data_IF_697858595396
#
_entry.id   IF_697858595396
#
_cell.length_a   1.000
_cell.length_b   1.000
_cell.length_c   1.000
_cell.angle_alpha   90.00
_cell.angle_beta   90.00
_cell.angle_gamma   90.00
#
_symmetry.space_group_name_H-M   'P 1'
#
loop_
_entity.id
_entity.type
_entity.pdbx_description
1 polymer ?
#
# COMPACT_ATOMS: atom_id res chain seq x y z
N UNK A 1 -17.10 58.14 55.93
CA UNK A 1 -17.03 58.58 55.15
C UNK A 1 -16.45 58.34 53.92
N UNK A 2 -16.92 57.34 53.44
CA UNK A 2 -16.68 56.84 51.73
C UNK A 2 -17.42 55.25 51.60
N UNK A 3 -18.10 54.83 50.59
CA UNK A 3 -18.99 54.27 50.79
C UNK A 3 -18.30 52.89 49.51
N UNK A 4 -18.15 52.01 49.77
CA UNK A 4 -17.51 50.91 49.21
C UNK A 4 -18.52 49.91 47.92
N UNK A 5 -18.44 50.40 46.91
CA UNK A 5 -19.69 49.88 45.68
C UNK A 5 -19.14 48.46 45.48
N UNK A 6 -19.65 47.20 46.04
CA UNK A 6 -20.31 45.81 45.35
C UNK A 6 -19.87 45.48 43.89
N UNK A 7 -19.10 44.56 43.99
CA UNK A 7 -18.45 44.27 42.32
C UNK A 7 -19.53 42.96 42.66
N UNK A 8 -20.92 43.78 41.99
CA UNK A 8 -22.16 42.78 41.40
C UNK A 8 -22.26 43.05 39.48
N UNK A 9 -21.52 42.34 38.33
CA UNK A 9 -22.51 42.32 37.46
C UNK A 9 -21.13 41.04 36.81
N UNK A 10 -21.65 39.95 37.02
CA UNK A 10 -21.15 38.92 35.94
C UNK A 10 -22.45 37.83 35.61
N UNK A 11 -22.37 38.53 34.03
CA UNK A 11 -23.90 37.66 33.33
C UNK A 11 -23.88 36.37 33.20
N UNK A 12 -24.87 36.11 34.10
CA UNK A 12 -25.33 34.92 33.43
C UNK A 12 -26.02 35.01 32.23
N UNK A 13 -24.94 34.50 31.34
CA UNK A 13 -25.58 33.66 29.80
C UNK A 13 -25.60 31.88 29.96
N UNK A 14 -26.55 31.72 30.53
CA UNK A 14 -27.19 30.24 30.68
C UNK A 14 -27.12 30.00 29.13
N UNK A 15 -25.99 29.66 28.48
CA UNK A 15 -25.98 28.40 27.27
C UNK A 15 -26.97 27.59 27.50
N UNK A 16 -27.88 27.14 27.34
CA UNK A 16 -28.83 26.03 26.91
C UNK A 16 -28.32 25.37 26.23
N UNK A 17 -27.42 24.73 25.95
CA UNK A 17 -26.99 23.59 25.03
C UNK A 17 -27.86 22.55 25.12
N UNK A 18 -28.89 22.63 24.01
CA UNK A 18 -29.63 21.45 24.54
C UNK A 18 -28.90 20.22 23.98
N UNK A 19 -28.51 19.48 24.82
CA UNK A 19 -28.47 17.89 25.01
C UNK A 19 -28.91 17.25 24.14
N UNK A 20 -28.94 17.13 22.64
CA UNK A 20 -29.24 15.87 22.54
C UNK A 20 -28.11 14.98 22.64
N UNK A 21 -29.07 13.96 23.34
CA UNK A 21 -28.68 12.77 24.03
C UNK A 21 -28.62 11.96 23.19
N UNK A 22 -27.66 11.71 22.05
CA UNK A 22 -27.30 10.76 20.96
C UNK A 22 -27.21 9.30 21.64
N UNK A 23 -27.23 8.79 23.08
CA UNK A 23 -26.93 7.97 23.84
C UNK A 23 -27.92 7.30 24.23
N UNK A 24 -28.93 7.25 23.87
CA UNK A 24 -30.38 6.57 24.62
C UNK A 24 -31.41 6.19 23.15
N UNK A 25 -31.02 6.37 22.07
CA UNK A 25 -31.65 5.15 20.97
C UNK A 25 -30.44 4.69 20.46
N UNK A 26 -29.11 4.21 20.26
CA UNK A 26 -28.34 3.76 20.00
C UNK A 26 -27.99 2.45 21.00
N UNK A 27 -28.53 2.23 22.31
CA UNK A 27 -28.23 1.71 22.94
C UNK A 27 -29.34 0.64 23.08
N UNK A 28 -30.62 0.57 22.20
CA UNK A 28 -31.59 -0.47 23.00
C UNK A 28 -30.96 -1.75 23.30
N UNK A 29 -30.04 -2.64 24.01
CA UNK A 29 -30.08 -3.40 24.55
C UNK A 29 -31.11 -4.49 24.02
N UNK A 30 -30.77 -5.22 23.14
CA UNK A 30 -31.80 -6.29 22.22
C UNK A 30 -31.67 -7.43 22.66
N UNK A 31 -32.23 -8.71 23.06
CA UNK A 31 -32.49 -9.85 23.45
C UNK A 31 -31.69 -10.84 22.65
N UNK A 32 -29.96 -11.30 22.67
CA UNK A 32 -29.91 -12.06 22.01
C UNK A 32 -29.92 -13.15 22.49
N UNK A 33 -30.67 -14.71 22.04
CA UNK A 33 -30.83 -15.85 21.92
C UNK A 33 -29.41 -16.95 21.32
N UNK A 34 -29.24 -16.91 22.21
CA UNK A 34 -27.72 -18.20 21.99
C UNK A 34 -28.39 -19.24 21.93
N UNK A 35 -27.30 -20.47 21.41
CA UNK A 35 -27.36 -21.49 21.19
C UNK A 35 -27.91 -22.53 22.39
N UNK A 36 -27.43 -22.22 23.63
CA UNK A 36 -28.04 -22.83 24.19
C UNK A 36 -29.20 -22.88 25.37
N UNK A 37 -30.05 -21.80 24.86
CA UNK A 37 -31.31 -21.24 25.24
C UNK A 37 -31.20 -19.96 26.44
N UNK A 38 -29.93 -19.56 26.30
CA UNK A 38 -29.57 -18.63 27.38
C UNK A 38 -30.02 -17.16 26.55
N UNK A 39 -30.21 -16.09 27.26
CA UNK A 39 -29.90 -14.72 26.72
C UNK A 39 -29.51 -13.90 26.92
N UNK A 40 -28.58 -13.02 25.85
CA UNK A 40 -27.76 -12.02 26.43
C UNK A 40 -28.10 -10.61 25.48
N UNK A 41 -27.52 -9.61 26.32
CA UNK A 41 -27.69 -8.38 25.77
C UNK A 41 -26.67 -8.14 24.47
N UNK A 42 -26.61 -7.56 23.83
CA UNK A 42 -26.12 -7.44 22.06
C UNK A 42 -26.58 -6.01 21.52
N UNK A 43 -25.99 -5.10 20.46
CA UNK A 43 -25.99 -4.49 19.89
C UNK A 43 -26.63 -4.61 18.44
N UNK A 44 -27.74 -4.05 18.20
CA UNK A 44 -28.10 -4.44 16.54
C UNK A 44 -26.81 -4.42 15.74
N UNK A 45 -25.74 -4.17 15.69
CA UNK A 45 -24.74 -3.80 14.99
C UNK A 45 -24.02 -4.71 15.14
N UNK A 46 -23.68 -5.37 16.15
CA UNK A 46 -22.80 -6.64 16.66
C UNK A 46 -24.26 -7.59 15.69
N UNK A 47 -25.13 -7.27 15.91
CA UNK A 47 -25.95 -8.50 15.40
C UNK A 47 -25.70 -8.79 14.16
N UNK A 48 -25.80 -7.76 13.23
CA UNK A 48 -25.71 -7.58 11.72
C UNK A 48 -24.42 -8.09 11.12
N UNK A 49 -23.59 -7.28 11.45
CA UNK A 49 -22.28 -7.77 11.57
C UNK A 49 -21.74 -9.21 11.88
N UNK A 50 -22.30 -10.31 12.51
CA UNK A 50 -22.09 -11.47 12.55
C UNK A 50 -23.19 -12.32 11.80
N UNK A 51 -23.96 -12.10 11.17
CA UNK A 51 -25.09 -11.98 10.50
C UNK A 51 -26.30 -13.03 11.16
N UNK A 52 -26.43 -12.36 12.32
CA UNK A 52 -27.97 -12.87 13.26
C UNK A 52 -29.09 -11.80 12.37
N UNK A 53 -30.20 -12.34 12.98
CA UNK A 53 -31.40 -11.79 12.49
C UNK A 53 -32.40 -11.64 13.70
N UNK A 54 -33.11 -10.66 13.40
CA UNK A 54 -34.21 -10.39 14.36
C UNK A 54 -35.13 -11.37 14.13
N UNK A 55 -35.75 -12.00 15.14
CA UNK A 55 -36.72 -13.32 15.18
C UNK A 55 -37.83 -12.73 15.81
N UNK A 56 -38.38 -11.99 16.43
CA UNK A 56 -39.03 -11.54 17.23
C UNK A 56 -38.61 -9.78 17.47
N UNK A 57 -39.95 -9.04 17.68
CA UNK A 57 -39.59 -7.54 17.89
C UNK A 57 -38.67 -7.45 18.98
N UNK A 58 -37.25 -7.03 19.21
CA UNK A 58 -36.87 -6.71 20.37
C UNK A 58 -35.61 -8.09 20.41
N UNK A 59 -36.06 -8.94 19.77
CA UNK A 59 -34.98 -10.62 19.88
C UNK A 59 -34.53 -10.47 18.91
N UNK A 60 -33.06 -11.32 18.58
CA UNK A 60 -31.95 -11.81 17.61
C UNK A 60 -31.22 -12.84 18.21
N UNK A 61 -31.26 -13.71 16.78
CA UNK A 61 -30.95 -15.28 16.83
C UNK A 61 -29.85 -15.40 15.75
N UNK A 62 -29.38 -16.64 15.96
CA UNK A 62 -28.99 -17.49 14.42
C UNK A 62 -30.03 -18.46 14.49
N UNK A 63 -29.54 -19.41 13.39
CA UNK A 63 -29.95 -20.14 12.42
C UNK A 63 -31.01 -21.14 13.50
N UNK A 64 -30.49 -21.30 15.00
CA UNK A 64 -30.59 -22.15 15.72
C UNK A 64 -31.53 -21.71 16.59
N UNK A 65 -32.42 -21.17 16.53
CA UNK A 65 -33.39 -20.87 16.99
C UNK A 65 -34.42 -21.43 16.54
N UNK A 66 -34.68 -21.29 15.10
CA UNK A 66 -35.86 -22.81 14.50
C UNK A 66 -35.85 -24.10 15.00
N UNK A 67 -34.42 -24.35 15.39
CA UNK A 67 -34.03 -25.61 15.44
C UNK A 67 -34.97 -25.95 17.16
N UNK A 68 -34.67 -24.80 17.96
CA UNK A 68 -35.32 -25.05 19.10
C UNK A 68 -36.76 -24.33 18.92
N UNK A 69 -37.72 -23.97 18.21
CA UNK A 69 -38.92 -23.11 17.91
C UNK A 69 -39.37 -23.47 17.01
N UNK A 70 -39.62 -24.80 16.07
CA UNK A 70 -39.87 -25.58 14.87
C UNK A 70 -41.29 -24.67 14.33
N UNK A 71 -42.13 -24.81 15.84
CA UNK A 71 -43.34 -24.28 15.20
C UNK A 71 -43.74 -22.50 14.84
N UNK A 72 -42.74 -21.88 14.78
CA UNK A 72 -41.88 -20.52 14.20
C UNK A 72 -41.37 -20.39 12.72
N UNK A 73 -41.39 -21.37 12.21
CA UNK A 73 -41.16 -21.92 10.52
C UNK A 73 -42.06 -21.14 9.56
N UNK A 74 -43.29 -21.68 10.11
CA UNK A 74 -44.52 -21.07 8.95
C UNK A 74 -44.47 -19.59 8.68
N UNK A 75 -43.71 -19.08 7.64
CA UNK A 75 -43.37 -17.93 7.13
C UNK A 75 -42.49 -17.22 6.59
N UNK A 76 -41.78 -17.37 7.29
CA UNK A 76 -40.23 -16.88 7.23
C UNK A 76 -39.13 -17.89 6.67
N UNK A 77 -39.11 -19.42 6.46
CA UNK A 77 -37.97 -20.03 5.80
C UNK A 77 -37.63 -18.97 4.47
N UNK A 78 -38.66 -18.65 3.75
CA UNK A 78 -38.31 -18.37 2.11
C UNK A 78 -37.21 -17.07 2.49
N UNK A 79 -37.60 -16.16 3.55
CA UNK A 79 -36.67 -14.87 3.54
C UNK A 79 -34.90 -15.50 4.24
N UNK A 80 -35.08 -16.30 5.32
CA UNK A 80 -33.81 -17.22 5.68
C UNK A 80 -33.10 -17.91 4.56
N UNK A 81 -33.60 -18.21 3.51
CA UNK A 81 -33.15 -19.16 2.93
C UNK A 81 -32.71 -18.13 1.68
N UNK A 82 -33.03 -17.18 1.66
CA UNK A 82 -32.59 -16.34 0.41
C UNK A 82 -31.18 -15.28 0.97
N UNK A 83 -31.50 -15.03 2.54
CA UNK A 83 -30.13 -14.27 3.22
C UNK A 83 -29.09 -15.55 3.14
N UNK A 84 -29.31 -16.74 3.53
CA UNK A 84 -28.22 -17.39 3.86
C UNK A 84 -27.50 -18.10 2.41
N UNK A 85 -28.68 -17.90 0.54
CA UNK A 85 -28.27 -18.11 -0.22
C UNK A 85 -27.05 -16.77 -0.87
N UNK A 86 -27.47 -15.83 -0.41
CA UNK A 86 -27.25 -14.04 -0.77
C UNK A 86 -25.31 -14.29 -0.15
N UNK A 87 -25.66 -14.60 1.52
CA UNK A 87 -24.51 -14.84 2.22
C UNK A 87 -23.46 -15.75 1.41
N UNK A 88 -23.81 -17.04 1.55
CA UNK A 88 -23.01 -18.06 0.36
C UNK A 88 -22.38 -17.01 -1.14
N UNK A 89 -23.32 -16.66 -1.80
CA UNK A 89 -22.86 -16.12 -2.93
C UNK A 89 -22.03 -14.95 -2.73
N UNK A 90 -21.81 -14.17 -1.43
CA UNK A 90 -20.89 -13.24 -1.39
C UNK A 90 -19.68 -13.77 -0.79
N UNK A 91 -19.88 -14.73 -0.39
CA UNK A 91 -18.17 -15.81 -0.01
C UNK A 91 -17.83 -16.39 -0.48
N UNK A 92 -18.75 -17.10 -2.09
CA UNK A 92 -18.04 -17.75 -3.24
C UNK A 92 -17.06 -16.58 -3.59
N UNK A 93 -18.03 -15.26 -4.14
CA UNK A 93 -16.91 -13.77 -4.90
C UNK A 93 -15.90 -13.62 -4.10
N UNK A 94 -16.16 -13.40 -2.94
CA UNK A 94 -14.71 -12.86 -1.89
C UNK A 94 -13.49 -14.28 -2.15
N UNK A 95 -14.21 -15.25 -2.04
CA UNK A 95 -12.93 -16.35 -2.80
C UNK A 95 -12.17 -16.34 -3.40
N UNK A 96 -13.33 -16.05 -4.72
CA UNK A 96 -12.80 -15.54 -6.17
C UNK A 96 -12.22 -14.20 -6.46
N UNK A 97 -12.47 -13.27 -5.56
CA UNK A 97 -11.61 -11.97 -6.15
C UNK A 97 -10.06 -12.01 -5.12
N UNK A 98 -10.42 -12.63 -3.98
CA UNK A 98 -8.79 -12.74 -3.61
C UNK A 98 -8.15 -13.60 -4.26
N UNK A 99 -8.34 -15.10 -4.68
CA UNK A 99 -7.78 -15.68 -5.54
C UNK A 99 -7.28 -14.98 -6.95
N UNK A 100 -7.88 -13.99 -7.22
CA UNK A 100 -7.48 -13.13 -8.92
C UNK A 100 -6.45 -12.23 -8.33
N UNK A 101 -6.46 -11.66 -6.90
CA UNK A 101 -5.84 -10.95 -6.35
C UNK A 101 -4.05 -11.80 -6.08
N UNK A 102 -4.19 -12.67 -5.60
CA UNK A 102 -2.81 -13.53 -5.20
C UNK A 102 -2.31 -13.62 -6.88
N UNK A 103 -2.63 -14.25 -7.37
CA UNK A 103 -2.81 -14.42 -9.00
C UNK A 103 -1.99 -13.04 -9.31
N UNK A 104 -2.42 -12.38 -9.43
CA UNK A 104 -1.75 -10.73 -9.73
C UNK A 104 -0.55 -10.53 -9.24
N UNK A 105 -0.65 -10.40 -8.09
CA UNK A 105 0.30 -10.32 -7.30
C UNK A 105 1.46 -11.34 -7.84
N UNK A 106 1.38 -12.77 -7.84
CA UNK A 106 2.50 -13.70 -8.32
C UNK A 106 2.83 -13.24 -9.65
N UNK A 107 2.20 -12.81 -10.63
CA UNK A 107 2.65 -11.93 -12.16
C UNK A 107 3.11 -10.70 -12.08
N UNK A 108 3.19 -10.23 -11.29
CA UNK A 108 3.74 -8.58 -10.93
C UNK A 108 4.87 -8.91 -10.18
N UNK A 109 5.51 -9.92 -9.27
CA UNK A 109 6.62 -10.20 -9.13
C UNK A 109 7.57 -11.12 -10.18
N UNK A 110 6.73 -11.78 -10.85
CA UNK A 110 7.51 -12.46 -12.22
C UNK A 110 7.66 -11.58 -13.00
N UNK A 111 7.22 -10.57 -13.39
CA UNK A 111 7.14 -9.68 -14.75
C UNK A 111 8.70 -9.53 -14.36
N UNK A 112 8.98 -8.92 -12.87
CA UNK A 112 10.55 -8.50 -12.42
C UNK A 112 11.75 -9.28 -12.96
N UNK A 113 11.22 -10.39 -12.28
CA UNK A 113 12.28 -11.60 -12.97
C UNK A 113 12.45 -12.04 -13.89
N UNK A 114 11.21 -12.63 -15.10
CA UNK A 114 11.15 -13.57 -16.19
C UNK A 114 11.17 -12.30 -17.24
N UNK A 115 12.10 -12.43 -18.14
CA UNK A 115 12.13 -11.22 -19.41
C UNK A 115 11.35 -11.67 -20.25
N UNK A 116 10.47 -13.11 -20.54
CA UNK A 116 9.41 -13.59 -20.89
C UNK A 116 8.51 -13.45 -20.76
N UNK A 117 8.31 -12.58 -19.55
CA UNK A 117 6.84 -12.55 -19.08
C UNK A 117 5.90 -12.26 -20.19
N UNK A 118 4.98 -12.79 -19.94
CA UNK A 118 3.44 -12.80 -20.63
C UNK A 118 2.08 -12.00 -20.08
N UNK A 119 2.59 -10.79 -20.48
CA UNK A 119 1.76 -9.90 -20.48
C UNK A 119 0.56 -10.21 -20.73
N UNK A 120 0.09 -10.90 -21.71
CA UNK A 120 -1.56 -10.99 -21.92
C UNK A 120 -1.90 -11.92 -21.11
N UNK A 121 -1.31 -12.55 -20.47
CA UNK A 121 -1.67 -13.48 -19.14
C UNK A 121 -2.14 -12.44 -18.02
N UNK A 122 -1.34 -11.80 -17.51
CA UNK A 122 -1.71 -10.65 -16.67
C UNK A 122 -2.31 -9.64 -16.60
N UNK A 123 -2.65 -9.11 -18.04
CA UNK A 123 -4.19 -8.57 -18.63
C UNK A 123 -5.27 -9.15 -18.22
N UNK A 124 -5.46 -10.56 -18.55
CA UNK A 124 -6.37 -11.69 -18.85
C UNK A 124 -7.11 -11.53 -16.76
N UNK A 125 -6.26 -11.42 -16.39
CA UNK A 125 -6.06 -11.60 -15.27
C UNK A 125 -6.92 -10.59 -14.39
N UNK A 126 -6.44 -9.07 -14.70
CA UNK A 126 -6.72 -8.18 -14.31
C UNK A 126 -8.17 -7.92 -15.06
N UNK A 127 -8.84 -8.44 -16.19
CA UNK A 127 -10.18 -8.11 -16.50
C UNK A 127 -10.81 -8.85 -15.61
N UNK A 128 -10.25 -10.11 -15.18
CA UNK A 128 -11.32 -11.52 -14.70
C UNK A 128 -11.61 -10.33 -12.90
N UNK A 129 -10.36 -10.21 -12.59
CA UNK A 129 -11.08 -9.53 -11.12
C UNK A 129 -11.76 -8.40 -10.81
N UNK A 130 -11.67 -7.21 -11.93
CA UNK A 130 -12.89 -6.63 -12.36
C UNK A 130 -13.63 -6.98 -12.11
N UNK A 131 -14.33 -8.06 -13.49
CA UNK A 131 -15.65 -8.98 -12.78
C UNK A 131 -15.79 -9.02 -12.29
N UNK A 132 -15.12 -9.73 -11.01
CA UNK A 132 -15.64 -10.36 -9.91
C UNK A 132 -15.94 -9.15 -8.76
N UNK A 133 -15.39 -7.76 -9.19
CA UNK A 133 -15.28 -6.53 -7.85
C UNK A 133 -16.82 -6.22 -8.77
N UNK A 134 -17.32 -6.38 -10.33
CA UNK A 134 -18.61 -5.29 -10.73
C UNK A 134 -19.38 -6.57 -9.98
N UNK A 135 -19.52 -7.64 -10.19
CA UNK A 135 -20.20 -9.00 -9.40
C UNK A 135 -20.54 -8.79 -7.48
N UNK A 136 -19.60 -8.62 -7.05
CA UNK A 136 -19.18 -7.93 -5.93
C UNK A 136 -20.61 -6.46 -5.34
N UNK A 137 -20.17 -5.73 -5.98
CA UNK A 137 -21.16 -4.77 -6.02
C UNK A 137 -22.43 -4.71 -6.72
N UNK A 138 -22.73 -5.08 -7.56
CA UNK A 138 -24.20 -6.17 -7.87
C UNK A 138 -24.95 -6.73 -6.55
N UNK A 139 -24.12 -7.46 -5.83
CA UNK A 139 -24.70 -8.28 -5.11
C UNK A 139 -24.72 -7.48 -3.60
N UNK A 140 -24.13 -6.60 -3.55
CA UNK A 140 -24.31 -5.81 -2.09
C UNK A 140 -25.29 -4.77 -2.15
N UNK A 141 -25.38 -4.44 -3.86
CA UNK A 141 -26.57 -3.43 -4.20
C UNK A 141 -27.75 -4.17 -3.92
N UNK A 142 -27.91 -5.77 -4.04
CA UNK A 142 -29.11 -6.20 -3.86
C UNK A 142 -29.50 -6.37 -2.37
N UNK A 143 -28.03 -6.46 -1.60
CA UNK A 143 -27.98 -6.88 -0.12
C UNK A 143 -28.78 -5.63 0.52
N UNK A 144 -28.54 -4.38 -0.23
CA UNK A 144 -29.09 -3.13 0.60
C UNK A 144 -30.78 -2.98 0.03
N UNK A 145 -30.73 -3.27 -1.49
CA UNK A 145 -32.15 -3.19 -2.01
C UNK A 145 -33.44 -3.82 -0.77
N UNK A 146 -33.00 -4.65 0.08
CA UNK A 146 -34.11 -5.72 0.26
C UNK A 146 -34.36 -4.51 1.97
N UNK A 147 -33.71 -3.85 2.04
CA UNK A 147 -34.19 -2.69 2.65
C UNK A 147 -35.44 -1.82 2.35
N UNK A 148 -36.59 -2.42 1.96
CA UNK A 148 -37.76 -1.78 1.83
C UNK A 148 -38.77 -0.43 1.93
N UNK A 149 -37.98 0.42 3.03
CA UNK A 149 -38.24 1.41 3.57
C UNK A 149 -38.21 2.71 2.37
N UNK A 150 -36.59 2.50 2.33
CA UNK A 150 -35.97 3.75 1.23
C UNK A 150 -37.14 3.35 -0.44
N UNK A 151 -37.03 2.32 -1.11
CA UNK A 151 -38.14 2.31 -2.03
C UNK A 151 -39.51 3.37 -1.95
N UNK A 152 -40.14 3.00 -1.05
CA UNK A 152 -41.42 3.94 -1.03
C UNK A 152 -41.33 5.25 -1.42
N UNK A 153 -39.90 5.99 -0.75
CA UNK A 153 -39.50 7.33 -1.03
C UNK A 153 -38.74 7.49 -2.14
N UNK A 154 -38.20 7.16 -2.41
CA UNK A 154 -37.43 6.83 -4.13
C UNK A 154 -38.81 6.80 -4.93
N UNK A 155 -39.43 5.77 -4.95
CA UNK A 155 -40.96 5.52 -5.85
C UNK A 155 -41.78 7.03 -5.35
N UNK A 156 -41.81 7.41 -4.44
CA UNK A 156 -43.00 8.51 -4.50
C UNK A 156 -42.21 9.67 -4.89
N UNK A 157 -40.89 9.90 -4.88
CA UNK A 157 -40.12 11.07 -5.32
C UNK A 157 -40.05 11.30 -7.23
N UNK A 158 -40.28 9.21 -7.32
CA UNK A 158 -39.92 9.59 -9.15
C UNK A 158 -41.33 9.60 -9.77
N UNK A 159 -42.39 9.30 -9.00
CA UNK A 159 -44.24 9.36 -9.45
C UNK A 159 -44.44 11.06 -9.18
N UNK A 160 -43.72 11.65 -8.36
CA UNK A 160 -43.85 12.97 -7.59
C UNK A 160 -43.40 13.61 -9.21
N UNK A 161 -42.33 13.29 -9.58
CA UNK A 161 -41.34 14.05 -11.27
C UNK A 161 -42.07 13.29 -12.43
N UNK A 162 -42.70 12.32 -12.50
CA UNK A 162 -43.67 11.99 -13.40
C UNK A 162 -44.70 12.69 -13.54
N UNK A 163 -45.38 13.13 -12.43
CA UNK A 163 -46.59 13.49 -12.72
C UNK A 163 -46.40 15.26 -12.39
N UNK A 164 -45.07 16.31 -12.44
CA UNK A 164 -44.86 17.55 -12.46
C UNK A 164 -44.88 17.83 -14.12
N UNK A 165 -44.99 18.72 -14.57
CA UNK A 165 -45.25 19.65 -15.75
C UNK A 165 -43.14 19.66 -16.04
N UNK A 166 -43.12 19.81 -17.19
CA UNK A 166 -41.61 20.02 -17.26
C UNK A 166 -41.19 21.39 -17.04
N UNK A 167 -41.71 22.64 -17.38
CA UNK A 167 -41.29 23.43 -16.51
C UNK A 167 -41.10 23.94 -14.85
N UNK A 168 -42.04 23.16 -14.57
CA UNK A 168 -41.71 23.19 -12.25
C UNK A 168 -40.80 22.11 -12.18
N UNK A 169 -40.68 21.28 -13.15
CA UNK A 169 -39.40 20.15 -12.80
C UNK A 169 -37.96 20.98 -12.65
N UNK A 170 -37.93 21.77 -14.30
CA UNK A 170 -37.01 22.66 -14.76
C UNK A 170 -36.69 23.60 -13.24
N UNK A 171 -37.73 24.23 -12.61
CA UNK A 171 -37.21 25.25 -11.61
C UNK A 171 -36.97 24.55 -10.27
N UNK A 172 -37.56 23.29 -10.14
CA UNK A 172 -37.20 21.85 -8.69
C UNK A 172 -35.79 22.14 -8.94
N UNK A 173 -35.06 21.83 -10.52
CA UNK A 173 -33.57 21.33 -10.83
C UNK A 173 -32.74 22.56 -10.23
N UNK A 174 -33.46 23.49 -10.78
CA UNK A 174 -32.38 25.08 -10.83
C UNK A 174 -32.68 25.65 -9.43
N UNK A 175 -33.58 25.34 -8.43
CA UNK A 175 -33.40 25.53 -6.93
C UNK A 175 -32.43 24.43 -6.36
N UNK A 176 -32.38 23.13 -6.26
CA UNK A 176 -31.85 22.47 -5.69
C UNK A 176 -30.15 22.51 -6.61
N UNK A 177 -29.69 22.98 -7.37
CA UNK A 177 -28.45 23.43 -7.98
C UNK A 177 -27.74 24.68 -7.57
N UNK A 178 -28.87 25.87 -6.97
CA UNK A 178 -28.68 26.92 -6.47
C UNK A 178 -28.31 26.52 -5.42
N UNK A 179 -29.10 25.85 -4.31
CA UNK A 179 -28.61 25.31 -3.02
C UNK A 179 -27.62 24.48 -2.85
N UNK A 180 -27.09 23.67 -3.71
CA UNK A 180 -26.11 22.47 -3.79
C UNK A 180 -24.83 23.56 -4.13
N UNK A 181 -24.97 24.60 -4.90
CA UNK A 181 -23.81 25.20 -5.29
C UNK A 181 -23.62 26.16 -4.02
N UNK A 182 -24.68 27.15 -3.15
CA UNK A 182 -24.45 27.62 -2.12
C UNK A 182 -23.42 27.09 -0.94
N UNK A 183 -24.46 25.63 -0.77
CA UNK A 183 -23.72 24.79 0.08
C UNK A 183 -22.07 24.20 -0.38
N UNK A 184 -21.42 24.41 -1.32
CA UNK A 184 -20.10 23.85 -1.72
C UNK A 184 -19.85 25.38 -1.89
N UNK A 185 -20.19 26.56 -2.17
CA UNK A 185 -19.71 28.20 -1.80
C UNK A 185 -19.20 28.28 -0.15
N UNK A 186 -20.59 27.33 0.78
CA UNK A 186 -20.20 27.78 2.36
C UNK A 186 -18.91 26.71 2.54
N UNK A 187 -19.06 25.56 2.46
CA UNK A 187 -18.00 24.43 2.27
C UNK A 187 -16.32 25.05 1.76
N UNK A 188 -16.31 25.83 0.78
CA UNK A 188 -15.19 26.06 0.22
C UNK A 188 -14.99 27.82 0.84
N UNK A 189 -15.59 28.19 1.61
CA UNK A 189 -15.63 29.37 2.25
C UNK A 189 -14.94 29.16 3.68
N UNK A 190 -15.25 28.03 4.45
CA UNK A 190 -14.80 27.58 5.31
C UNK A 190 -13.83 26.79 5.73
N UNK A 191 -13.41 26.16 4.48
CA UNK A 191 -12.07 25.79 4.23
C UNK A 191 -10.62 26.37 4.16
N UNK A 192 -9.93 26.54 4.47
CA UNK A 192 -8.42 27.20 4.13
C UNK A 192 -8.25 26.01 2.66
N UNK A 193 -8.64 25.13 2.23
CA UNK A 193 -8.49 23.98 0.98
C UNK A 193 -7.54 24.60 -0.02
N UNK A 194 -7.38 25.90 -0.29
CA UNK A 194 -7.04 26.57 -1.45
C UNK A 194 -5.79 26.81 -0.89
N UNK A 195 -5.21 27.01 0.41
CA UNK A 195 -3.67 26.60 0.77
C UNK A 195 -3.42 25.36 1.18
N UNK A 196 -4.35 24.32 1.37
CA UNK A 196 -3.75 22.79 1.72
C UNK A 196 -3.88 22.01 0.12
N UNK A 197 -4.60 22.47 -0.23
CA UNK A 197 -4.49 21.80 -2.00
C UNK A 197 -3.37 22.35 -2.45
N UNK A 198 -2.54 23.59 -2.57
CA UNK A 198 -1.83 24.02 -2.91
C UNK A 198 -0.29 23.79 -2.35
N UNK A 199 -0.14 23.43 -0.44
CA UNK A 199 0.52 23.12 -0.21
C UNK A 199 0.88 21.24 -0.63
N UNK A 200 -0.57 20.24 -0.85
CA UNK A 200 -0.64 19.24 -1.08
C UNK A 200 0.01 18.87 -3.17
N UNK A 201 -0.37 20.12 -3.76
CA UNK A 201 0.70 19.97 -5.03
C UNK A 201 1.88 20.54 -5.07
N UNK A 202 2.63 21.48 -3.97
CA UNK A 202 3.70 21.91 -3.93
C UNK A 202 4.76 20.29 -3.48
N UNK A 203 4.01 20.19 -2.78
CA UNK A 203 4.82 18.39 -1.99
C UNK A 203 4.94 17.49 -3.46
N UNK A 204 3.96 17.34 -4.45
CA UNK A 204 3.80 16.46 -5.46
C UNK A 204 4.56 17.14 -6.42
N UNK A 205 5.04 17.85 -6.83
CA UNK A 205 5.62 18.54 -7.49
C UNK A 205 7.07 18.04 -7.27
N UNK A 206 7.52 18.54 -5.50
CA UNK A 206 8.96 18.35 -5.14
C UNK A 206 9.39 16.16 -5.25
N UNK A 207 8.19 15.91 -5.19
CA UNK A 207 8.54 14.40 -5.65
C UNK A 207 8.68 13.65 -6.37
N UNK A 208 8.06 14.49 -7.54
CA UNK A 208 8.42 14.40 -9.22
C UNK A 208 9.60 14.56 -9.44
N UNK A 209 10.45 16.02 -9.13
CA UNK A 209 11.65 16.44 -9.04
C UNK A 209 12.42 15.69 -8.63
N UNK A 210 11.98 14.74 -7.18
CA UNK A 210 13.25 13.93 -7.01
C UNK A 210 13.37 12.61 -7.46
N UNK A 211 12.19 11.98 -7.79
CA UNK A 211 12.23 10.45 -8.83
C UNK A 211 12.84 10.85 -10.54
N UNK A 212 12.99 12.01 -10.66
CA UNK A 212 13.08 12.64 -11.94
C UNK A 212 14.71 12.40 -11.70
N UNK A 213 15.51 13.06 -10.34
CA UNK A 213 16.71 12.96 -10.01
C UNK A 213 17.26 11.98 -10.05
N UNK A 214 16.58 10.71 -9.42
CA UNK A 214 16.88 9.64 -9.08
C UNK A 214 16.76 9.14 -10.09
N UNK A 215 16.24 8.96 -11.58
CA UNK A 215 16.17 8.32 -12.56
C UNK A 215 17.49 8.39 -13.12
N UNK A 216 17.84 9.87 -12.91
CA UNK A 216 19.26 10.89 -14.00
C UNK A 216 20.30 9.53 -13.08
N UNK A 217 20.14 9.81 -11.75
CA UNK A 217 21.39 9.14 -11.25
C UNK A 217 21.72 7.74 -11.30
N UNK A 218 20.52 7.00 -11.52
CA UNK A 218 20.26 5.64 -11.57
C UNK A 218 21.08 5.40 -13.17
N UNK A 219 20.56 6.21 -14.31
CA UNK A 219 20.98 6.17 -15.52
C UNK A 219 22.07 5.88 -15.70
N UNK A 220 23.05 7.25 -15.07
CA UNK A 220 24.37 7.38 -14.92
C UNK A 220 24.99 5.89 -14.11
N UNK A 221 24.34 5.83 -12.97
CA UNK A 221 25.41 4.70 -12.65
C UNK A 221 24.95 2.98 -13.40
N UNK A 222 24.14 2.92 -13.76
CA UNK A 222 24.07 2.04 -15.20
C UNK A 222 25.18 1.48 -15.83
N UNK A 223 24.98 3.35 -16.76
CA UNK A 223 26.15 3.36 -17.70
C UNK A 223 28.03 3.50 -17.20
N UNK A 224 28.39 3.73 -16.25
CA UNK A 224 29.07 3.48 -15.24
C UNK A 224 29.67 2.12 -15.05
N UNK A 225 28.67 1.50 -14.77
CA UNK A 225 29.00 -0.19 -14.20
C UNK A 225 28.98 -1.02 -15.26
N UNK A 226 28.60 -0.66 -16.99
CA UNK A 226 29.06 -0.98 -18.28
C UNK A 226 30.27 -0.54 -18.40
N UNK A 227 30.62 0.58 -18.27
CA UNK A 227 32.41 1.28 -18.39
C UNK A 227 33.43 0.24 -17.53
N UNK A 228 33.27 0.17 -16.05
CA UNK A 228 33.92 -0.35 -15.33
C UNK A 228 34.36 -2.11 -15.76
N UNK A 229 33.59 -2.35 -16.48
CA UNK A 229 34.33 -3.76 -17.30
C UNK A 229 35.30 -3.23 -18.73
N UNK A 230 35.24 -2.41 -19.29
CA UNK A 230 36.17 -2.10 -20.04
C UNK A 230 37.05 -1.19 -19.80
N UNK A 231 37.19 -0.41 -18.94
CA UNK A 231 38.65 0.53 -17.86
C UNK A 231 38.48 0.37 -16.65
N UNK A 232 39.52 0.00 -16.26
CA UNK A 232 40.26 -0.83 -14.57
C UNK A 232 40.12 0.71 -13.80
N UNK A 233 40.63 2.27 -14.78
CA UNK A 233 40.63 3.47 -14.00
C UNK A 233 39.74 4.09 -13.60
N UNK A 234 38.45 3.37 -13.43
CA UNK A 234 37.03 3.65 -13.56
C UNK A 234 36.83 4.51 -12.01
N UNK A 235 36.59 5.71 -12.19
CA UNK A 235 36.05 6.79 -11.43
C UNK A 235 35.57 6.17 -9.90
N UNK A 236 35.96 5.14 -9.09
CA UNK A 236 35.35 4.76 -7.84
C UNK A 236 34.77 6.21 -7.00
N UNK A 237 35.26 7.22 -7.02
CA UNK A 237 34.41 7.90 -5.99
C UNK A 237 33.51 8.66 -6.41
N UNK A 238 33.50 8.91 -7.79
CA UNK A 238 32.24 9.38 -8.32
C UNK A 238 31.00 8.25 -8.39
N UNK A 239 31.47 7.16 -8.58
CA UNK A 239 30.08 6.04 -8.27
C UNK A 239 30.12 5.83 -7.03
N UNK A 240 30.51 6.53 -5.70
CA UNK A 240 30.37 6.18 -4.09
C UNK A 240 29.79 7.39 -3.98
N UNK A 241 30.12 8.81 -4.49
CA UNK A 241 29.35 9.82 -4.01
C UNK A 241 27.96 9.97 -4.95
N UNK A 242 27.72 9.62 -5.47
CA UNK A 242 26.30 9.47 -6.57
C UNK A 242 25.72 8.31 -5.59
N UNK A 243 26.12 7.14 -5.38
CA UNK A 243 25.31 6.45 -4.86
C UNK A 243 24.73 6.76 -3.51
N UNK A 244 25.86 7.15 -2.60
CA UNK A 244 25.49 8.44 -1.53
C UNK A 244 24.29 9.61 -1.59
N UNK A 245 24.44 10.25 -3.03
CA UNK A 245 23.06 10.95 -3.42
C UNK A 245 21.85 10.81 -3.86
N UNK A 246 21.50 9.07 -4.31
CA UNK A 246 20.73 8.33 -4.34
C UNK A 246 20.32 8.21 -3.33
N UNK A 247 20.82 7.57 -2.19
CA UNK A 247 19.68 7.18 -0.79
C UNK A 247 19.84 8.49 -0.21
N UNK A 248 20.43 9.79 -0.21
CA UNK A 248 19.56 10.88 0.37
C UNK A 248 18.23 11.43 -0.35
N UNK A 249 18.07 11.16 -1.86
CA UNK A 249 17.04 11.03 -2.34
C UNK A 249 15.74 10.73 -1.91
N UNK A 250 16.44 9.66 -1.80
CA UNK A 250 15.18 8.70 -1.22
C UNK A 250 14.99 8.91 0.07
N UNK A 251 15.66 9.06 1.15
CA UNK A 251 15.27 9.65 2.27
C UNK A 251 14.33 11.07 1.88
N UNK A 252 15.04 11.55 1.63
CA UNK A 252 13.68 13.06 1.40
C UNK A 252 12.63 12.82 0.69
N UNK A 253 12.77 11.80 -0.36
CA UNK A 253 10.84 11.52 -0.72
C UNK A 253 10.11 11.02 0.14
N UNK A 254 10.98 9.75 1.24
CA UNK A 254 9.90 9.24 2.23
C UNK A 254 9.59 10.50 3.24
N UNK A 255 10.50 11.16 3.45
CA UNK A 255 10.00 12.36 4.50
C UNK A 255 8.73 13.22 3.95
N UNK A 256 8.75 13.61 2.73
CA UNK A 256 7.67 14.31 1.80
C UNK A 256 6.35 13.23 1.91
N UNK A 257 6.78 12.30 1.29
CA UNK A 257 5.46 10.87 1.12
C UNK A 257 5.09 10.92 2.72
N UNK A 258 5.39 11.14 3.99
CA UNK A 258 5.27 10.86 5.15
C UNK A 258 4.28 12.33 5.84
N UNK A 259 5.09 13.63 5.56
CA UNK A 259 4.40 14.52 5.67
C UNK A 259 3.17 14.52 5.26
N UNK A 260 2.80 14.13 4.09
CA UNK A 260 1.26 13.82 3.34
C UNK A 260 0.14 13.28 4.06
N UNK A 261 0.83 12.22 5.28
CA UNK A 261 -0.19 11.63 5.97
C UNK A 261 -0.70 12.18 7.23
N UNK A 262 0.03 13.08 7.54
CA UNK A 262 0.07 13.49 9.09
C UNK A 262 -1.02 15.14 9.14
N UNK A 263 -1.73 15.27 8.14
CA UNK A 263 -1.98 16.06 7.93
C UNK A 263 -4.41 16.10 8.48
N UNK A 264 -4.36 14.96 9.50
CA UNK A 264 -5.66 14.52 10.33
C UNK A 264 -5.16 12.98 10.97
N UNK A 265 -5.27 13.35 12.40
CA UNK A 265 -5.59 12.30 13.58
C UNK A 265 -4.69 11.18 13.57
N UNK A 266 -3.87 11.60 14.73
CA UNK A 266 -3.28 10.39 15.93
C UNK A 266 -1.86 10.97 16.24
N UNK A 267 -1.76 11.49 17.73
CA UNK A 267 -0.92 11.52 18.27
C UNK A 267 0.30 10.64 18.65
N UNK A 268 -0.61 9.33 18.20
CA UNK A 268 0.17 8.09 18.41
C UNK A 268 0.74 7.57 17.09
N UNK A 269 0.56 8.40 15.99
CA UNK A 269 1.62 8.22 14.73
C UNK A 269 3.12 9.26 14.63
N UNK A 270 2.58 10.10 15.76
CA UNK A 270 3.80 11.12 15.74
C UNK A 270 4.67 9.97 17.00
N UNK A 271 4.66 9.00 17.66
CA UNK A 271 5.46 8.97 18.70
C UNK A 271 6.19 7.56 17.99
N UNK A 272 5.29 6.79 16.93
CA UNK A 272 5.70 5.81 16.13
C UNK A 272 6.54 6.65 15.10
N UNK A 273 6.87 7.52 14.50
CA UNK A 273 7.69 8.03 13.53
C UNK A 273 9.17 8.80 14.21
N UNK A 274 8.22 9.46 15.22
CA UNK A 274 9.76 9.64 16.31
C UNK A 274 10.81 8.48 16.35
N UNK A 275 9.90 7.91 16.65
CA UNK A 275 10.71 6.17 16.73
C UNK A 275 11.40 5.53 15.90
N UNK A 276 10.97 5.69 14.66
CA UNK A 276 11.16 5.33 13.43
C UNK A 276 12.68 6.39 12.37
N UNK A 277 12.39 6.99 12.86
CA UNK A 277 13.38 9.04 12.83
C UNK A 277 14.66 8.46 13.47
N UNK A 278 14.60 8.56 14.61
CA UNK A 278 15.66 7.80 15.79
C UNK A 278 16.29 6.49 15.36
N UNK A 279 15.57 5.56 14.86
CA UNK A 279 16.42 4.23 14.18
C UNK A 279 17.05 4.20 13.03
N UNK A 280 16.34 5.38 12.09
CA UNK A 280 17.44 5.39 10.61
C UNK A 280 18.39 6.39 11.02
N UNK A 281 18.34 7.30 11.89
CA UNK A 281 19.53 7.95 12.40
C UNK A 281 20.55 7.26 13.21
N UNK A 282 20.08 6.24 14.04
CA UNK A 282 21.29 4.93 14.23
C UNK A 282 21.62 4.29 13.54
N UNK A 283 21.37 4.03 12.45
CA UNK A 283 21.64 3.31 11.31
C UNK A 283 22.60 3.73 10.11
N UNK A 284 22.33 5.75 10.12
CA UNK A 284 23.19 6.22 9.87
C UNK A 284 24.66 6.72 10.58
N UNK A 285 24.20 6.46 11.91
CA UNK A 285 25.56 6.85 12.64
C UNK A 285 26.62 5.30 12.25
N UNK A 286 25.89 3.95 12.66
CA UNK A 286 26.89 2.77 12.22
C UNK A 286 26.95 3.11 11.10
N UNK A 287 26.34 3.25 9.63
CA UNK A 287 26.74 3.06 8.40
C UNK A 287 28.32 4.25 7.88
N UNK A 288 28.38 5.44 8.38
CA UNK A 288 29.54 6.24 8.88
C UNK A 288 30.66 6.02 9.59
N UNK A 289 30.54 5.23 10.33
CA UNK A 289 31.55 4.55 11.23
C UNK A 289 31.56 3.33 10.49
N UNK A 290 31.52 2.37 10.71
CA UNK A 290 31.55 1.37 9.31
C UNK A 290 32.23 2.19 7.78
N UNK A 291 32.10 2.74 7.37
CA UNK A 291 32.85 3.43 6.17
C UNK A 291 33.99 4.43 6.55
N UNK A 292 34.44 5.02 7.77
CA UNK A 292 35.00 5.35 8.51
C UNK A 292 36.21 4.41 8.52
N UNK A 293 35.63 3.00 8.89
CA UNK A 293 36.64 1.70 9.68
C UNK A 293 37.32 1.42 8.03
N UNK A 294 36.24 1.40 7.22
CA UNK A 294 36.89 1.01 5.23
C UNK A 294 37.86 1.88 5.28
N UNK A 295 37.59 3.11 5.39
CA UNK A 295 38.75 4.24 4.80
C UNK A 295 39.86 4.05 5.58
N UNK A 296 40.08 3.24 6.28
CA UNK A 296 41.27 3.36 7.64
C UNK A 296 42.11 2.27 7.05
N UNK A 297 41.44 1.26 6.25
CA UNK A 297 41.65 -0.29 5.99
C UNK A 297 42.67 -0.56 4.84
N UNK A 298 43.85 -0.81 4.69
CA UNK A 298 44.75 -1.11 3.49
C UNK A 298 44.76 -1.74 2.67
N UNK A 299 44.16 -3.25 3.69
CA UNK A 299 44.17 -4.25 3.49
C UNK A 299 42.97 -5.14 3.11
N UNK A 300 42.68 -5.54 2.03
CA UNK A 300 42.01 -6.49 1.34
C UNK A 300 41.63 -7.81 2.64
N UNK A 301 42.46 -8.22 3.17
CA UNK A 301 42.38 -9.41 4.06
C UNK A 301 41.85 -8.74 5.94
N UNK A 302 41.92 -7.52 5.85
CA UNK A 302 41.19 -6.69 6.89
C UNK A 302 40.43 -6.68 6.81
N UNK A 303 39.80 -5.79 5.36
CA UNK A 303 38.31 -5.84 4.89
C UNK A 303 37.68 -7.03 5.42
N UNK A 304 37.99 -7.69 4.81
CA UNK A 304 37.58 -9.64 4.76
C UNK A 304 36.59 -9.59 6.38
N UNK A 305 38.14 -9.86 7.26
CA UNK A 305 38.14 -9.87 8.92
C UNK A 305 37.49 -8.73 9.54
N UNK A 306 36.99 -8.13 8.71
CA UNK A 306 36.15 -6.56 9.29
C UNK A 306 34.56 -7.46 9.68
N UNK A 307 34.13 -7.86 7.94
CA UNK A 307 33.06 -8.07 7.39
C UNK A 307 32.74 -9.58 7.51
N UNK A 308 33.46 -10.45 8.15
CA UNK A 308 33.29 -12.19 8.86
C UNK A 308 33.25 -11.76 10.13
N UNK A 309 33.44 -10.56 10.95
CA UNK A 309 33.88 -10.60 12.37
C UNK A 309 33.06 -9.70 12.64
N UNK A 310 32.30 -8.67 12.63
CA UNK A 310 31.40 -7.38 13.19
C UNK A 310 30.40 -7.44 12.38
N UNK A 311 30.21 -7.74 10.78
CA UNK A 311 29.16 -7.27 10.42
C UNK A 311 27.76 -8.18 10.45
N UNK A 312 28.25 -9.77 10.91
CA UNK A 312 26.78 -10.42 10.51
C UNK A 312 26.28 -10.24 11.99
N UNK A 313 26.94 -9.75 13.04
CA UNK A 313 26.10 -9.42 14.95
C UNK A 313 25.75 -7.98 14.52
N UNK A 314 25.82 -7.13 13.97
CA UNK A 314 24.91 -5.93 13.77
C UNK A 314 23.92 -5.93 12.89
N UNK A 315 24.42 -6.96 11.85
CA UNK A 315 22.86 -7.35 10.88
C UNK A 315 21.49 -8.14 11.57
N UNK A 316 22.13 -9.44 12.00
CA UNK A 316 21.39 -10.49 13.34
C UNK A 316 20.30 -9.81 14.00
N UNK A 317 20.55 -8.62 14.83
CA UNK A 317 19.58 -8.46 15.81
C UNK A 317 18.87 -7.38 15.22
N UNK A 318 18.82 -6.95 13.74
CA UNK A 318 17.23 -5.89 13.28
C UNK A 318 17.06 -5.93 11.89
N UNK A 319 16.91 -7.00 11.14
CA UNK A 319 16.42 -7.08 10.08
C UNK A 319 15.82 -7.92 8.77
N UNK A 320 14.29 -7.96 9.44
CA UNK A 320 13.48 -8.87 8.28
C UNK A 320 13.38 -8.93 6.89
N UNK A 321 14.20 -7.99 6.45
CA UNK A 321 14.35 -7.87 4.86
C UNK A 321 15.51 -8.59 4.38
N UNK A 322 15.62 -9.51 3.79
CA UNK A 322 16.01 -10.51 3.05
C UNK A 322 16.62 -9.64 1.40
N UNK A 323 15.68 -8.97 1.07
CA UNK A 323 16.31 -8.35 0.08
C UNK A 323 17.49 -7.90 -0.44
N UNK A 324 17.97 -6.74 0.90
CA UNK A 324 19.00 -5.90 0.56
C UNK A 324 20.43 -6.87 0.60
N UNK A 325 20.67 -7.57 1.47
CA UNK A 325 21.18 -8.43 2.21
C UNK A 325 21.80 -9.12 0.64
N UNK A 326 21.06 -9.69 0.24
CA UNK A 326 21.14 -10.57 -0.53
C UNK A 326 21.76 -9.91 -2.41
N UNK A 327 21.02 -8.63 -2.28
CA UNK A 327 21.93 -7.67 -3.25
C UNK A 327 23.37 -7.34 -3.29
N UNK A 328 23.19 -6.67 -2.23
CA UNK A 328 25.34 -6.33 -1.80
C UNK A 328 25.76 -7.77 -1.75
N UNK A 329 25.58 -8.89 -1.48
CA UNK A 329 26.15 -9.89 -1.40
C UNK A 329 26.47 -10.57 -2.77
N UNK A 330 25.53 -10.75 -3.34
CA UNK A 330 25.71 -10.51 -5.22
C UNK A 330 26.40 -10.05 -5.64
N UNK A 331 26.80 -8.63 -5.24
CA UNK A 331 27.47 -7.24 -6.25
C UNK A 331 29.10 -8.21 -5.39
N UNK A 332 29.60 -8.31 -4.61
CA UNK A 332 30.24 -8.29 -4.08
C UNK A 332 30.61 -9.69 -3.85
N UNK A 333 30.16 -11.14 -4.61
CA UNK A 333 30.47 -12.48 -4.61
C UNK A 333 30.59 -12.45 -6.92
N UNK A 334 30.10 -11.50 -7.31
CA UNK A 334 30.45 -11.65 -8.89
C UNK A 334 31.53 -10.67 -8.84
N UNK A 335 31.66 -9.63 -8.45
CA UNK A 335 33.05 -8.84 -8.30
C UNK A 335 34.28 -9.44 -8.03
N UNK A 336 34.41 -10.55 -7.36
CA UNK A 336 35.78 -11.23 -6.77
C UNK A 336 36.14 -12.32 -8.06
N UNK A 337 37.29 -11.39 -8.69
CA UNK A 337 37.79 -12.18 -9.49
C UNK A 337 38.08 -13.62 -9.74
N UNK A 338 38.30 -13.92 -10.78
CA UNK A 338 38.74 -15.54 -10.80
C UNK A 338 40.15 -15.55 -10.66
N UNK A 339 40.25 -16.65 -9.99
CA UNK A 339 41.72 -16.73 -9.43
C UNK A 339 42.73 -16.57 -10.93
N UNK A 340 43.81 -15.67 -10.93
CA UNK A 340 44.99 -15.27 -11.64
C UNK A 340 45.58 -16.60 -12.03
N UNK A 341 45.01 -17.13 -13.35
CA UNK A 341 45.17 -17.98 -14.62
C UNK A 341 47.06 -18.02 -14.19
N UNK A 342 47.93 -18.93 -13.59
CA UNK A 342 49.00 -19.33 -13.58
C UNK A 342 50.07 -18.51 -14.97
N UNK A 343 51.23 -18.26 -14.92
CA UNK A 343 52.04 -17.23 -16.03
C UNK A 343 52.15 -19.06 -16.97
N UNK A 344 52.13 -18.50 -18.62
CA UNK A 344 52.21 -19.57 -19.04
C UNK A 344 53.87 -19.79 -19.50
N UNK A 345 54.53 -21.39 -19.10
CA UNK A 345 56.19 -21.36 -19.66
C UNK A 345 55.74 -21.37 -20.87
N UNK A 346 57.23 -20.57 -20.72
CA UNK A 346 58.05 -20.11 -21.80
C UNK A 346 58.34 -21.46 -22.71
N UNK A 347 58.37 -21.21 -24.31
CA UNK A 347 58.40 -22.49 -24.85
C UNK A 347 59.51 -22.34 -24.85
N UNK A 348 60.24 -23.24 -24.95
CA UNK A 348 61.80 -24.38 -24.90
C UNK A 348 61.91 -24.06 -26.53
N UNK A 349 63.33 -23.88 -26.89
CA UNK A 349 64.08 -23.47 -27.99
C UNK A 349 63.94 -25.15 -28.76
N UNK A 350 63.03 -24.87 -30.18
CA UNK A 350 63.39 -26.56 -30.69
C UNK A 350 64.73 -26.74 -31.46
N UNK A 351 65.50 -27.97 -31.26
CA UNK A 351 66.84 -28.23 -31.68
C UNK A 351 66.20 -27.57 -33.41
N UNK A 352 67.68 -27.14 -34.30
CA UNK A 352 67.81 -27.09 -35.17
C UNK A 352 67.95 -28.04 -36.08
N UNK A 353 67.08 -28.43 -37.23
CA UNK A 353 66.71 -29.62 -38.01
C UNK A 353 67.56 -29.27 -39.32
N UNK A 354 68.35 -30.07 -39.58
CA UNK A 354 69.58 -30.40 -40.57
C UNK A 354 68.76 -30.15 -42.07
N UNK A 355 69.37 -29.30 -42.85
CA UNK A 355 69.30 -29.69 -44.39
C UNK A 355 68.86 -30.92 -44.87
N UNK A 356 68.35 -31.09 -45.94
CA UNK A 356 68.25 -32.09 -47.35
C UNK A 356 67.74 -31.31 -48.13
N UNK A 357 68.20 -31.64 -49.35
CA UNK A 357 68.61 -31.45 -50.77
C UNK A 357 67.45 -31.26 -51.34
N UNK A 358 66.49 -30.88 -52.71
CA UNK A 358 65.60 -30.96 -53.58
C UNK A 358 66.32 -31.69 -54.90
N UNK A 359 65.95 -33.14 -54.81
CA UNK A 359 66.57 -33.40 -55.94
C UNK A 359 65.99 -33.45 -57.54
N UNK A 360 66.12 -32.94 -58.04
CA UNK A 360 65.19 -32.34 -59.65
C UNK A 360 64.32 -33.84 -60.00
N UNK A 361 63.00 -33.18 -60.21
CA UNK A 361 62.83 -34.08 -61.43
C UNK A 361 61.97 -33.24 -62.70
N UNK A 362 62.49 -33.57 -63.83
CA UNK A 362 61.83 -33.05 -65.20
C UNK A 362 60.77 -33.95 -65.39
N UNK A 363 59.62 -32.62 -66.16
CA UNK A 363 58.63 -32.60 -66.55
C UNK A 363 58.69 -32.03 -67.51
N UNK A 364 58.63 -32.71 -69.07
CA UNK A 364 58.97 -32.73 -70.58
C UNK A 364 57.39 -31.77 -70.79
N UNK A 365 57.89 -30.90 -71.92
CA UNK A 365 56.47 -30.45 -72.41
C UNK A 365 56.41 -31.20 -73.48
N UNK A 366 54.39 -31.21 -73.35
CA UNK A 366 54.12 -31.14 -75.37
C UNK A 366 53.31 -30.15 -75.53
#
# INVERSE_FOLDING_TARGET
MYSGMSFRDRDDRNYDYGGYNWDDEEHKDIHFYRPDGDIEGKSIHWCETNGFYQVEEGTWSGDWYYEHFPDKIQGKEGRHKKFRDRRLKMKNIEREHRKFEECLDYEAMRAHTDPEFDWCKAIKLSQKLHKVEERKKELEYENNSDGEESQQEEFGIHALMVAMSPDDLERIYERLVLEELDEIEERNSETDSETEYKKFHDRRCKISDIEREQREIEEYLNKEATRAHTDPEHNHDKTISLSLRLYRLEERKNFLECESNSDGEDERQEEDWIQAMNNLRKKMNLREILLEEIGKTNSEEELMTLWEGKAPYVLADHVEHEPLQTRITDFFTKTTLKPRSQPKPTPKPKPAHSFLVPSQVVRKKK
#
